data_IF_254077251818
#
_entry.id   IF_254077251818
#
_cell.length_a   1.000
_cell.length_b   1.000
_cell.length_c   1.000
_cell.angle_alpha   90.00
_cell.angle_beta   90.00
_cell.angle_gamma   90.00
#
_symmetry.space_group_name_H-M   'P 1'
#
loop_
_entity.id
_entity.type
_entity.pdbx_description
1 polymer ?
#
# COMPACT_ATOMS: atom_id res chain seq x y z
N UNK A 1 -13.59 15.26 -4.93
CA UNK A 1 -12.05 14.47 -4.96
C UNK A 1 -11.70 13.52 -4.11
N UNK A 2 -11.72 11.96 -4.91
CA UNK A 2 -11.76 11.21 -4.34
C UNK A 2 -10.15 10.91 -3.77
N UNK A 3 -9.96 10.27 -2.57
CA UNK A 3 -8.98 9.62 -2.05
C UNK A 3 -8.67 8.29 -2.62
N UNK A 4 -8.27 7.94 -3.45
CA UNK A 4 -7.81 7.05 -4.00
C UNK A 4 -6.59 6.43 -3.49
N UNK A 5 -6.77 5.63 -2.68
CA UNK A 5 -5.31 4.24 -2.35
C UNK A 5 -5.45 2.90 -3.09
N UNK A 6 -4.21 2.60 -3.34
CA UNK A 6 -4.07 1.11 -4.14
C UNK A 6 -3.85 0.11 -3.46
N UNK A 7 -4.21 -0.92 -3.77
CA UNK A 7 -4.42 -2.04 -2.50
C UNK A 7 -3.14 -2.43 -2.03
N UNK A 8 -1.91 -2.60 -3.09
CA UNK A 8 -0.75 -2.72 -2.27
C UNK A 8 -0.31 -2.02 -1.49
N UNK A 9 -0.68 -0.96 -1.51
CA UNK A 9 -0.18 0.47 -0.40
C UNK A 9 -0.72 -0.03 0.73
N UNK A 10 -1.75 -0.74 1.69
CA UNK A 10 -2.19 -1.44 2.62
C UNK A 10 -0.79 -1.66 3.37
N UNK A 11 -0.23 -2.69 2.17
CA UNK A 11 0.96 -3.52 3.05
C UNK A 11 2.29 -2.45 2.90
N UNK A 12 2.50 -1.90 2.14
CA UNK A 12 3.74 -0.42 2.11
C UNK A 12 3.55 0.39 2.94
N UNK A 13 2.80 1.06 3.17
CA UNK A 13 2.76 1.71 3.82
C UNK A 13 2.65 1.41 5.26
N UNK A 14 2.51 0.04 5.69
CA UNK A 14 2.73 -0.71 7.12
C UNK A 14 4.12 -0.38 7.17
N UNK A 15 5.03 -1.21 6.09
CA UNK A 15 6.15 -1.14 6.43
C UNK A 15 7.00 -0.11 6.25
N UNK A 16 6.60 0.78 6.20
CA UNK A 16 7.34 2.32 5.46
C UNK A 16 8.20 2.55 6.14
N UNK A 17 9.46 3.00 6.25
CA UNK A 17 10.69 3.11 7.21
C UNK A 17 11.23 4.57 6.48
N UNK A 18 10.40 5.56 5.66
CA UNK A 18 10.84 6.67 5.34
C UNK A 18 12.25 6.12 3.85
N UNK A 19 12.11 5.00 3.24
CA UNK A 19 13.16 5.12 2.16
C UNK A 19 11.95 4.80 0.96
N UNK A 20 12.60 5.57 -0.42
CA UNK A 20 11.79 5.52 -1.17
C UNK A 20 12.57 6.28 -2.54
N UNK A 21 11.83 6.61 -3.39
CA UNK A 21 12.82 6.45 -4.95
C UNK A 21 13.61 7.91 -4.94
N UNK A 22 12.94 8.68 -4.31
CA UNK A 22 13.69 10.02 -4.05
C UNK A 22 12.75 10.90 -2.82
N UNK A 23 13.90 12.16 -2.82
CA UNK A 23 13.02 13.12 -1.76
C UNK A 23 11.68 13.19 -1.81
N UNK A 24 11.39 13.64 -2.71
CA UNK A 24 9.82 14.01 -3.03
C UNK A 24 8.69 13.11 -2.80
N UNK A 25 9.03 11.85 -3.56
CA UNK A 25 8.05 10.74 -3.18
C UNK A 25 8.34 10.43 -1.47
N UNK A 26 9.46 10.50 -1.00
CA UNK A 26 9.40 10.17 0.49
C UNK A 26 8.78 11.16 1.13
N UNK A 27 8.94 12.47 0.99
CA UNK A 27 8.09 13.52 1.68
C UNK A 27 6.80 13.38 1.66
N UNK A 28 5.92 12.82 0.49
CA UNK A 28 4.91 12.78 0.33
C UNK A 28 3.98 11.33 0.56
N UNK A 29 5.22 10.40 1.00
CA UNK A 29 4.94 9.13 1.21
C UNK A 29 4.90 9.12 2.95
N UNK A 30 5.82 9.80 3.50
CA UNK A 30 5.84 10.09 4.86
C UNK A 30 4.65 10.51 5.28
N UNK A 31 4.02 11.60 4.64
CA UNK A 31 3.11 12.75 4.95
C UNK A 31 1.39 11.72 4.87
N UNK A 32 1.49 11.28 3.87
CA UNK A 32 0.45 10.23 3.74
C UNK A 32 0.27 8.83 4.90
N UNK A 33 1.54 8.42 4.92
CA UNK A 33 1.96 7.10 6.92
C UNK A 33 1.35 7.63 7.61
N UNK A 34 1.85 9.33 7.61
CA UNK A 34 1.41 9.68 9.02
C UNK A 34 0.06 10.38 9.33
N UNK A 35 -0.63 10.61 8.15
CA UNK A 35 -1.99 10.86 7.81
C UNK A 35 -3.08 9.69 8.12
N UNK A 36 -2.58 8.36 7.77
CA UNK A 36 -3.35 7.40 7.95
C UNK A 36 -3.09 6.54 9.23
N UNK A 37 -1.91 7.00 10.14
CA UNK A 37 -1.23 6.53 10.84
C UNK A 37 -2.78 7.43 12.38
N UNK A 38 -3.02 8.50 11.85
CA UNK A 38 -3.18 9.56 12.88
C UNK A 38 -4.78 9.53 12.49
N UNK A 39 -5.11 9.24 11.71
CA UNK A 39 -6.73 9.03 11.14
C UNK A 39 -6.98 7.83 10.76
N UNK A 40 -6.72 6.81 10.95
CA UNK A 40 -7.28 5.39 10.55
C UNK A 40 -8.55 5.14 10.16
N UNK A 41 -9.98 6.09 10.34
CA UNK A 41 -10.73 5.62 9.74
C UNK A 41 -11.05 6.99 9.08
N UNK A 42 -10.05 7.06 8.31
CA UNK A 42 -10.14 8.19 7.23
C UNK A 42 -10.57 7.38 5.87
N UNK A 43 -11.54 7.17 5.38
CA UNK A 43 -12.25 6.54 3.85
C UNK A 43 -11.77 7.27 2.82
N UNK A 44 -11.04 5.72 2.22
CA UNK A 44 -10.47 5.98 0.97
C UNK A 44 -11.35 4.42 -0.05
N UNK A 45 -10.74 5.49 -1.59
CA UNK A 45 -11.45 4.58 -2.10
C UNK A 45 -10.37 3.75 -3.10
N UNK A 46 -10.69 2.39 -2.98
CA UNK A 46 -10.01 1.72 -3.28
C UNK A 46 -9.73 1.11 -4.81
N UNK A 47 -8.36 1.54 -5.82
CA UNK A 47 -7.80 1.41 -6.71
C UNK A 47 -6.70 0.93 -7.17
N UNK A 48 -6.78 0.10 -8.72
CA UNK A 48 -5.53 -0.40 -9.44
C UNK A 48 -4.95 0.56 -10.02
N UNK A 49 -5.13 2.25 -10.12
CA UNK A 49 -4.39 2.79 -10.69
C UNK A 49 -3.04 3.83 -9.72
N UNK A 50 -2.92 4.83 -10.28
CA UNK A 50 -2.27 6.10 -9.53
C UNK A 50 -2.66 6.94 -8.51
N UNK A 51 -2.21 7.00 -7.55
CA UNK A 51 -3.22 7.08 -6.13
C UNK A 51 -2.25 8.43 -5.46
N UNK A 52 -3.03 8.84 -4.14
CA UNK A 52 -2.31 9.93 -3.31
C UNK A 52 -0.64 9.51 -3.26
N UNK A 53 -0.41 8.29 -2.54
CA UNK A 53 0.96 7.88 -3.04
C UNK A 53 1.88 8.70 -4.03
N UNK A 54 1.27 8.23 -5.47
CA UNK A 54 2.07 8.30 -6.40
C UNK A 54 2.08 9.88 -7.26
N UNK A 55 1.82 11.32 -6.19
CA UNK A 55 1.56 12.33 -6.91
C UNK A 55 2.84 13.07 -7.35
N UNK A 56 4.10 12.30 -6.70
CA UNK A 56 5.54 12.53 -7.18
C UNK A 56 6.55 11.59 -7.69
N UNK A 57 5.82 10.40 -7.90
CA UNK A 57 6.72 9.34 -8.11
C UNK A 57 7.07 9.10 -9.29
N UNK A 58 8.51 9.17 -9.53
CA UNK A 58 9.40 8.93 -10.69
C UNK A 58 8.71 8.38 -11.99
N UNK A 59 7.88 7.20 -11.68
CA UNK A 59 7.41 6.25 -12.42
C UNK A 59 6.22 6.64 -13.02
N UNK A 60 5.65 6.90 -12.43
CA UNK A 60 3.78 8.01 -12.95
C UNK A 60 4.24 8.35 -14.62
N UNK A 61 3.48 7.91 -15.44
CA UNK A 61 3.67 8.44 -16.96
C UNK A 61 2.59 9.77 -16.79
N UNK A 62 3.15 10.84 -17.91
CA UNK A 62 1.67 11.75 -17.86
C UNK A 62 0.29 11.25 -18.35
N UNK A 63 0.02 9.90 -18.76
CA UNK A 63 -0.64 8.83 -19.33
C UNK A 63 -1.74 8.68 -18.12
N UNK A 64 -1.47 8.85 -16.54
CA UNK A 64 -1.70 8.16 -15.37
C UNK A 64 -1.65 6.53 -15.31
N UNK A 65 -0.23 5.95 -15.70
CA UNK A 65 0.04 4.79 -15.97
C UNK A 65 1.11 4.70 -14.74
N UNK A 66 1.84 3.65 -14.81
CA UNK A 66 3.04 3.34 -13.71
C UNK A 66 3.89 2.81 -14.72
N UNK A 67 5.14 3.32 -15.56
CA UNK A 67 6.34 3.00 -16.27
C UNK A 67 6.88 1.93 -15.98
N UNK A 68 7.16 1.68 -14.55
CA UNK A 68 7.74 0.14 -13.58
C UNK A 68 6.97 -0.88 -14.12
N UNK A 69 7.51 -2.01 -15.41
CA UNK A 69 7.49 -3.42 -14.80
C UNK A 69 6.28 -3.16 -15.97
N UNK A 70 5.83 -2.39 -17.02
CA UNK A 70 5.02 -2.29 -18.11
C UNK A 70 3.48 -2.25 -17.52
N UNK A 71 3.45 -1.73 -16.42
CA UNK A 71 2.36 -1.15 -15.67
C UNK A 71 2.00 -2.53 -14.74
N UNK A 72 2.44 -3.53 -14.34
CA UNK A 72 2.51 -4.82 -14.25
C UNK A 72 2.15 -4.20 -12.44
N UNK A 73 2.29 -3.41 -11.77
CA UNK A 73 1.79 -3.29 -10.29
C UNK A 73 0.42 -3.06 -10.56
N UNK A 74 -0.62 -2.90 -11.59
CA UNK A 74 -2.37 -3.50 -11.34
C UNK A 74 -2.24 -4.53 -11.32
N UNK A 75 -1.49 -5.46 -11.75
CA UNK A 75 -2.23 -6.94 -11.50
C UNK A 75 -1.37 -7.00 -9.95
N UNK A 76 -0.71 -6.32 -9.48
CA UNK A 76 -0.11 -6.35 -8.03
C UNK A 76 -1.41 -5.65 -7.22
N UNK A 77 -2.13 -4.87 -7.49
CA UNK A 77 -3.12 -4.32 -6.45
C UNK A 77 -4.36 -5.22 -6.76
N UNK A 78 -4.38 -5.69 -8.36
CA UNK A 78 -5.90 -6.77 -8.07
C UNK A 78 -5.88 -8.07 -7.33
N UNK A 79 -4.44 -8.65 -7.30
CA UNK A 79 -4.19 -9.57 -6.46
C UNK A 79 -4.39 -9.64 -4.98
N UNK A 80 -4.19 -8.37 -4.34
CA UNK A 80 -4.31 -8.00 -2.80
C UNK A 80 -5.42 -7.71 -2.59
N UNK A 81 -6.14 -7.09 -3.26
CA UNK A 81 -7.61 -6.85 -3.37
C UNK A 81 -8.41 -8.22 -3.45
N UNK A 82 -8.11 -9.11 -4.57
CA UNK A 82 -9.18 -10.34 -4.13
C UNK A 82 -8.56 -11.24 -3.02
N UNK A 83 -6.93 -11.41 -2.80
CA UNK A 83 -7.18 -11.96 -1.46
C UNK A 83 -7.54 -11.83 -0.11
N UNK A 84 -7.56 -10.54 -0.09
CA UNK A 84 -8.05 -9.58 1.24
C UNK A 84 -9.60 -9.42 1.75
N UNK A 85 -9.86 -9.80 0.25
CA UNK A 85 -11.53 -9.70 0.13
C UNK A 85 -12.28 -8.29 -0.46
N UNK A 86 -11.53 -7.54 -0.69
CA UNK A 86 -11.73 -6.29 -1.10
C UNK A 86 -11.98 -5.65 -2.64
N UNK A 87 -12.70 -5.14 -2.82
CA UNK A 87 -13.15 -4.67 -4.34
C UNK A 87 -12.81 -3.52 -4.64
N UNK A 88 -12.44 -3.35 -6.00
CA UNK A 88 -12.03 -2.09 -6.70
C UNK A 88 -12.87 -1.53 -6.76
N UNK A 89 -13.04 0.06 -6.71
CA UNK A 89 -13.44 1.41 -6.58
C UNK A 89 -14.98 1.51 -5.43
N UNK A 90 -14.77 0.26 -4.61
CA UNK A 90 -15.57 0.70 -3.04
C UNK A 90 -14.61 1.36 -2.13
N UNK A 91 -15.33 2.26 -1.10
CA UNK A 91 -14.54 2.42 0.04
C UNK A 91 -14.56 1.97 1.37
N UNK A 92 -13.47 2.16 1.63
CA UNK A 92 -13.08 1.51 2.83
C UNK A 92 -12.38 2.29 3.80
N UNK A 93 -12.37 2.34 5.39
CA UNK A 93 -11.66 2.89 5.93
C UNK A 93 -10.05 2.47 6.13
N UNK A 94 -9.11 3.33 6.25
CA UNK A 94 -7.82 2.44 6.74
C UNK A 94 -7.66 1.48 7.03
N UNK A 95 -8.63 1.78 8.44
CA UNK A 95 -8.52 0.57 9.40
C UNK A 95 -9.16 -0.80 8.81
N UNK A 96 -10.50 -0.48 8.17
CA UNK A 96 -11.26 -1.56 7.46
C UNK A 96 -10.09 -2.19 7.03
N UNK A 97 -9.65 -1.78 5.94
CA UNK A 97 -8.00 -2.24 5.31
C UNK A 97 -6.71 -3.13 5.74
N UNK A 98 -6.36 -2.58 7.03
CA UNK A 98 -5.68 -2.89 7.96
C UNK A 98 -6.43 -4.01 9.01
N UNK A 99 -7.37 -3.98 9.01
CA UNK A 99 -8.20 -5.62 9.14
C UNK A 99 -8.24 -7.07 8.27
N UNK A 100 -9.15 -6.06 6.79
CA UNK A 100 -8.90 -6.97 5.69
C UNK A 100 -7.56 -8.00 5.96
N UNK A 101 -6.64 -7.12 5.66
CA UNK A 101 -5.15 -7.84 5.49
C UNK A 101 -5.25 -8.57 6.69
N UNK A 102 -4.60 -8.28 7.84
CA UNK A 102 -4.43 -8.58 9.10
C UNK A 102 -5.16 -10.18 9.03
N UNK A 103 -6.46 -10.35 8.78
CA UNK A 103 -7.27 -11.77 8.39
C UNK A 103 -6.67 -12.38 7.90
N UNK A 104 -6.28 -12.04 6.89
CA UNK A 104 -5.64 -12.72 5.73
C UNK A 104 -4.59 -13.26 5.43
N UNK A 105 -3.92 -12.25 5.84
CA UNK A 105 -2.16 -12.20 5.40
C UNK A 105 -1.31 -13.66 6.16
N UNK A 106 -1.08 -14.36 5.17
CA UNK A 106 -0.17 -15.36 5.37
C UNK A 106 1.33 -15.20 4.67
N UNK A 107 2.29 -15.68 5.36
CA UNK A 107 3.84 -15.44 5.39
C UNK A 107 4.05 -15.91 3.62
N UNK A 108 3.48 -17.19 2.98
CA UNK A 108 3.25 -17.87 1.93
C UNK A 108 3.15 -16.25 0.52
N UNK A 109 1.44 -16.04 0.93
CA UNK A 109 1.35 -14.37 0.40
C UNK A 109 2.09 -13.50 0.61
N UNK A 110 2.42 -13.21 1.41
CA UNK A 110 3.71 -12.09 1.63
C UNK A 110 4.64 -12.48 0.47
N UNK A 111 5.35 -13.64 0.71
CA UNK A 111 5.97 -14.22 0.10
C UNK A 111 6.10 -14.08 -1.82
N UNK A 112 4.86 -14.56 -1.81
CA UNK A 112 4.75 -14.29 -3.42
C UNK A 112 4.70 -12.78 -3.73
N UNK A 113 3.67 -12.13 -3.19
CA UNK A 113 3.86 -10.60 -3.50
C UNK A 113 5.03 -9.54 -3.35
N UNK A 114 5.59 -9.90 -2.18
CA UNK A 114 6.27 -8.69 -1.50
C UNK A 114 7.86 -9.87 -1.78
N UNK A 115 8.02 -10.88 -2.53
CA UNK A 115 9.42 -11.21 -2.49
C UNK A 115 10.35 -10.68 -3.20
N UNK A 116 9.77 -10.68 -4.50
CA UNK A 116 10.98 -10.00 -5.67
C UNK A 116 10.72 -8.70 -5.12
N UNK A 117 10.38 -7.99 -4.63
CA UNK A 117 9.88 -6.26 -4.22
C UNK A 117 11.57 -5.73 -3.74
N UNK A 118 12.05 -4.81 -4.30
CA UNK A 118 13.34 -4.17 -4.42
C UNK A 118 13.44 -3.48 -3.11
N UNK A 119 12.04 -3.50 -2.36
CA UNK A 119 12.12 -2.77 -0.60
C UNK A 119 12.75 -3.75 0.57
N UNK A 120 11.62 -5.06 -0.06
CA UNK A 120 12.18 -5.92 0.72
C UNK A 120 13.79 -6.63 0.61
N UNK A 121 14.11 -6.49 -0.48
CA UNK A 121 15.42 -7.31 -0.85
C UNK A 121 16.24 -6.60 -0.05
N UNK A 122 16.07 -5.65 0.09
CA UNK A 122 17.08 -4.49 0.80
C UNK A 122 16.90 -4.83 2.28
N UNK A 123 15.81 -5.84 3.04
CA UNK A 123 15.74 -5.95 4.36
C UNK A 123 14.50 -5.00 5.14
N UNK A 124 14.08 -3.98 4.21
CA UNK A 124 13.14 -2.85 4.98
C UNK A 124 12.05 -3.40 5.35
N UNK A 125 11.38 -4.87 4.97
CA UNK A 125 9.96 -5.13 4.57
C UNK A 125 10.01 -6.68 5.94
N UNK A 126 9.59 -7.21 6.26
CA UNK A 126 9.05 -8.48 7.20
C UNK A 126 8.02 -8.63 7.24
N UNK A 127 7.73 -10.16 7.31
CA UNK A 127 5.96 -10.85 7.97
C UNK A 127 5.83 -9.96 9.09
N UNK A 128 6.65 -10.37 10.07
CA UNK A 128 6.95 -10.12 11.58
C UNK A 128 6.59 -8.72 11.42
N UNK A 129 7.08 -7.75 11.15
CA UNK A 129 7.17 -5.92 11.18
C UNK A 129 5.76 -5.80 10.63
N UNK A 130 5.23 -6.64 9.50
CA UNK A 130 3.89 -6.24 9.06
C UNK A 130 2.90 -6.57 9.76
N UNK A 131 3.02 -8.18 10.66
CA UNK A 131 1.97 -8.53 11.45
C UNK A 131 1.52 -7.59 12.34
N UNK A 132 2.41 -6.84 13.38
CA UNK A 132 2.67 -6.00 14.26
C UNK A 132 2.14 -4.76 13.67
N UNK A 133 2.63 -4.40 12.38
CA UNK A 133 1.89 -3.06 11.98
C UNK A 133 0.50 -2.58 12.26
N UNK A 134 0.15 -3.84 11.37
CA UNK A 134 -1.62 -4.50 11.46
C UNK A 134 -2.65 -4.34 12.60
N UNK A 135 -1.72 -4.76 13.40
CA UNK A 135 -2.36 -4.92 14.86
C UNK A 135 -2.59 -3.53 15.36
N UNK A 136 -1.55 -2.63 15.20
CA UNK A 136 -1.11 -1.58 15.72
C UNK A 136 -1.99 -0.35 15.17
N UNK A 137 -2.75 -0.75 13.95
CA UNK A 137 -3.37 0.13 13.03
C UNK A 137 -4.75 -0.20 13.60
N UNK A 138 -5.12 -1.51 13.75
CA UNK A 138 -6.85 -2.17 13.85
C UNK A 138 -7.18 -1.54 15.88
N UNK A 139 -5.95 -1.36 16.67
CA UNK A 139 -6.73 -1.37 18.34
C UNK A 139 -6.64 0.33 18.84
N UNK A 140 -5.95 1.33 17.34
CA UNK A 140 -5.98 2.27 17.87
C UNK A 140 -7.82 2.80 17.58
#
# INVERSE_FOLDING_TARGET
MENKFRAHHIICTSLYEGKGYNNAFCENMTSVVNRLRDNPDEELTLVAKPDLICTNCPNQTKSGKCSHNHNRVVNKDRRVMKFFGLKENQIYTYREMCRHARETMTTEFFMENCGKCNWRKRGLCKYEDLIAQLDHCIEK
#
